data_IF_061303072659
#
_entry.id   IF_061303072659
#
_cell.length_a   1.000
_cell.length_b   1.000
_cell.length_c   1.000
_cell.angle_alpha   90.00
_cell.angle_beta   90.00
_cell.angle_gamma   90.00
#
_symmetry.space_group_name_H-M   'P 1'
#
loop_
_entity.id
_entity.type
_entity.pdbx_description
1 polymer ?
#
# COMPACT_ATOMS: atom_id res chain seq x y z
N UNK A 1 0.94 -0.34 -15.93
CA UNK A 1 2.12 -1.46 -16.03
C UNK A 1 1.82 -2.63 -15.43
N UNK A 2 2.27 -3.37 -15.94
CA UNK A 2 2.51 -4.99 -15.03
C UNK A 2 3.19 -5.26 -14.40
N UNK A 3 3.30 -5.27 -13.23
CA UNK A 3 3.90 -6.59 -12.21
C UNK A 3 4.11 -7.77 -12.72
N UNK A 4 3.25 -8.50 -12.50
CA UNK A 4 3.40 -9.43 -13.03
C UNK A 4 2.46 -10.41 -13.73
N UNK A 5 2.09 -11.41 -14.33
CA UNK A 5 0.61 -11.42 -15.42
C UNK A 5 -0.99 -11.03 -15.11
N UNK A 6 -0.44 -11.10 -14.14
CA UNK A 6 -1.99 -10.93 -13.11
C UNK A 6 -1.52 -9.76 -11.99
N UNK A 7 -0.58 -9.17 -12.14
CA UNK A 7 -0.88 -8.12 -11.38
C UNK A 7 -0.63 -6.78 -11.64
N UNK A 8 -1.29 -5.47 -11.72
CA UNK A 8 -1.36 -4.16 -12.53
C UNK A 8 -1.39 -2.94 -11.29
N UNK A 9 -0.57 -2.49 -12.19
CA UNK A 9 -0.70 -1.09 -11.36
C UNK A 9 -1.30 0.13 -11.58
N UNK A 10 -2.00 0.57 -10.84
CA UNK A 10 -3.02 1.58 -11.24
C UNK A 10 -2.57 3.02 -10.41
N UNK A 11 -1.59 2.99 -9.91
CA UNK A 11 -0.77 4.14 -8.90
C UNK A 11 -1.46 5.65 -9.96
N UNK A 12 -1.16 6.58 -9.28
CA UNK A 12 -0.82 8.21 -9.97
C UNK A 12 0.25 8.82 -9.54
N UNK A 13 0.51 10.00 -10.23
CA UNK A 13 1.83 10.93 -10.05
C UNK A 13 1.41 12.44 -9.94
N UNK A 14 1.65 12.97 -8.67
CA UNK A 14 1.26 13.96 -7.94
C UNK A 14 2.65 15.12 -8.43
N UNK A 15 2.41 15.61 -9.27
CA UNK A 15 3.35 17.07 -9.20
C UNK A 15 3.03 18.40 -9.03
N UNK A 16 1.36 18.41 -8.52
CA UNK A 16 1.54 19.67 -8.04
C UNK A 16 1.66 19.85 -6.66
N UNK A 17 1.82 19.02 -5.86
CA UNK A 17 2.31 19.02 -4.51
C UNK A 17 4.02 19.07 -3.83
N UNK A 18 4.02 20.87 -3.14
CA UNK A 18 5.44 20.64 -2.82
C UNK A 18 6.19 20.76 -2.05
N UNK A 19 4.88 20.13 -0.52
CA UNK A 19 5.07 19.67 0.36
C UNK A 19 3.91 18.53 1.26
N UNK A 20 4.81 17.27 1.49
CA UNK A 20 4.03 16.07 1.63
C UNK A 20 4.01 16.25 3.40
N UNK A 21 2.55 15.98 3.82
CA UNK A 21 2.21 16.49 5.50
C UNK A 21 2.12 17.71 5.94
N UNK A 22 2.28 18.59 4.98
CA UNK A 22 2.72 19.93 5.25
C UNK A 22 4.35 20.13 6.09
N UNK A 23 4.94 19.13 5.84
CA UNK A 23 6.14 19.28 6.71
C UNK A 23 7.42 19.04 5.23
N UNK A 24 7.46 17.83 4.73
CA UNK A 24 8.55 17.30 3.96
C UNK A 24 8.28 18.03 2.48
N UNK A 25 9.24 18.61 2.08
CA UNK A 25 9.36 19.01 1.08
C UNK A 25 9.32 18.43 -0.53
N UNK A 26 8.91 17.96 -1.41
CA UNK A 26 8.97 17.27 -2.57
C UNK A 26 8.87 18.04 -3.62
N UNK A 27 10.38 18.11 -3.83
CA UNK A 27 10.22 19.10 -5.56
C UNK A 27 10.58 17.66 -6.47
N UNK A 28 10.22 17.05 -6.71
CA UNK A 28 9.94 15.73 -7.18
C UNK A 28 8.46 15.09 -7.26
N UNK A 29 7.83 15.97 -6.65
CA UNK A 29 6.22 15.22 -6.71
C UNK A 29 5.88 14.09 -5.57
N UNK A 30 4.79 13.83 -5.34
CA UNK A 30 4.83 12.37 -5.08
C UNK A 30 3.83 11.12 -5.87
N UNK A 31 4.41 9.63 -5.47
CA UNK A 31 3.41 8.95 -6.06
C UNK A 31 2.54 8.35 -5.22
N UNK A 32 1.39 7.90 -5.44
CA UNK A 32 0.45 7.53 -4.73
C UNK A 32 -0.04 6.10 -5.55
N UNK A 33 0.38 4.85 -4.70
CA UNK A 33 0.01 3.52 -5.69
C UNK A 33 -0.91 2.96 -5.18
N UNK A 34 -1.30 2.46 -6.07
CA UNK A 34 -2.75 1.35 -6.00
C UNK A 34 -2.68 -0.13 -7.11
N UNK A 35 -2.92 -0.93 -6.75
CA UNK A 35 -2.84 -2.28 -7.58
C UNK A 35 -4.23 -3.02 -7.72
N UNK A 36 -3.77 -3.56 -8.52
CA UNK A 36 -5.25 -4.54 -9.38
C UNK A 36 -4.51 -6.20 -9.44
N UNK A 37 -5.24 -6.84 -8.73
CA UNK A 37 -5.01 -8.37 -8.68
C UNK A 37 -6.19 -8.97 -9.19
N UNK A 38 -5.41 -9.28 -10.92
CA UNK A 38 -6.77 -10.38 -12.28
C UNK A 38 -6.87 -11.50 -11.54
N UNK A 39 -7.80 -12.37 -11.48
CA UNK A 39 -8.41 -13.23 -11.13
C UNK A 39 -9.54 -14.09 -11.02
N UNK A 40 -10.49 -14.77 -10.60
CA UNK A 40 -11.54 -15.47 -10.44
C UNK A 40 -12.38 -13.88 -10.24
N UNK A 41 -11.93 -13.68 -8.77
CA UNK A 41 -12.05 -12.88 -8.14
C UNK A 41 -11.10 -11.24 -7.82
N UNK A 42 -11.76 -10.09 -8.73
CA UNK A 42 -10.38 -9.31 -8.40
C UNK A 42 -10.61 -8.93 -6.91
N UNK A 43 -9.34 -8.28 -6.70
CA UNK A 43 -9.25 -6.95 -5.84
C UNK A 43 -8.15 -6.17 -6.70
N UNK A 44 -8.71 -4.90 -5.91
CA UNK A 44 -7.86 -3.38 -5.76
C UNK A 44 -7.49 -3.49 -4.45
N UNK A 45 -6.14 -3.18 -4.81
CA UNK A 45 -5.11 -3.07 -3.51
C UNK A 45 -4.75 -1.36 -2.97
N UNK A 46 -5.70 -0.83 -2.14
CA UNK A 46 -5.63 0.35 -1.52
C UNK A 46 -5.74 1.39 -2.44
N UNK A 47 -6.54 2.86 -2.05
CA UNK A 47 -6.82 3.91 -3.10
C UNK A 47 -5.89 4.79 -3.24
N UNK A 48 -5.98 5.72 -3.68
CA UNK A 48 -5.31 7.08 -3.78
C UNK A 48 -5.76 8.10 -3.47
N UNK A 49 -4.88 9.78 -2.96
CA UNK A 49 -5.60 10.56 -2.86
C UNK A 49 -6.54 11.63 -3.57
N UNK A 50 -7.59 11.87 -2.72
CA UNK A 50 -8.89 12.64 -3.22
C UNK A 50 -9.08 13.27 -4.53
N UNK A 51 -7.98 13.65 -4.90
CA UNK A 51 -7.05 14.59 -5.95
C UNK A 51 -7.53 13.98 -7.38
N UNK A 52 -7.23 12.63 -7.28
CA UNK A 52 -7.11 11.67 -8.32
C UNK A 52 -7.69 10.69 -8.49
N UNK A 53 -8.86 10.56 -7.59
CA UNK A 53 -10.12 9.46 -8.06
C UNK A 53 -10.46 9.42 -9.02
N UNK A 54 -11.04 10.26 -10.05
CA UNK A 54 -11.90 10.24 -11.20
C UNK A 54 -10.68 9.62 -12.00
N UNK A 55 -9.34 9.95 -11.63
CA UNK A 55 -8.16 9.16 -13.04
C UNK A 55 -7.71 8.17 -12.60
N UNK A 56 -8.11 7.60 -11.48
CA UNK A 56 -7.63 6.53 -11.04
C UNK A 56 -8.73 5.72 -11.09
N UNK A 57 -10.08 5.71 -10.79
CA UNK A 57 -11.20 5.21 -10.99
C UNK A 57 -11.43 4.76 -13.06
N UNK A 58 -11.08 5.88 -13.23
CA UNK A 58 -10.92 5.65 -14.59
C UNK A 58 -10.04 4.54 -15.32
N UNK A 59 -8.70 4.40 -14.54
CA UNK A 59 -8.01 3.12 -14.90
C UNK A 59 -8.17 1.75 -14.45
N UNK A 60 -9.39 1.91 -13.71
CA UNK A 60 -9.73 0.76 -12.54
C UNK A 60 -10.49 0.26 -14.22
N UNK A 61 -11.33 1.06 -13.82
CA UNK A 61 -12.51 0.49 -15.07
C UNK A 61 -11.85 0.12 -16.48
N UNK A 62 -10.71 0.85 -17.26
CA UNK A 62 -10.17 0.58 -18.49
C UNK A 62 -9.41 -0.43 -18.10
N UNK A 63 -8.87 -1.07 -17.13
CA UNK A 63 -8.06 -2.07 -16.91
C UNK A 63 -9.02 -3.71 -16.73
N UNK A 64 -10.32 -3.68 -16.12
CA UNK A 64 -11.69 -4.19 -15.67
C UNK A 64 -12.33 -4.50 -17.05
N UNK A 65 -12.70 -3.45 -17.79
CA UNK A 65 -13.42 -4.07 -18.93
C UNK A 65 -14.87 -4.09 -18.73
N UNK A 66 -15.42 -4.93 -18.73
CA UNK A 66 -16.92 -5.40 -18.65
C UNK A 66 -17.25 -6.03 -16.90
N UNK A 67 -15.74 -6.29 -16.11
CA UNK A 67 -15.86 -6.79 -14.55
C UNK A 67 -16.07 -5.74 -14.14
N UNK A 68 -16.36 -6.12 -12.43
CA UNK A 68 -16.18 -5.02 -11.29
C UNK A 68 -15.56 -5.98 -10.58
N UNK A 69 -14.77 -5.27 -9.70
CA UNK A 69 -13.74 -5.31 -8.64
C UNK A 69 -14.57 -6.05 -7.24
N UNK A 70 -14.20 -7.14 -7.01
CA UNK A 70 -15.26 -8.02 -5.90
C UNK A 70 -14.36 -7.55 -4.48
N UNK A 71 -13.28 -7.22 -4.43
CA UNK A 71 -12.58 -6.67 -3.10
C UNK A 71 -11.98 -5.45 -3.54
N UNK A 72 -12.40 -4.44 -2.08
CA UNK A 72 -10.91 -3.19 -2.10
C UNK A 72 -10.01 -3.84 -0.56
N UNK A 73 -9.12 -3.92 -1.10
CA UNK A 73 -7.71 -4.02 0.88
C UNK A 73 -7.45 -2.70 0.62
N UNK A 74 -8.15 -2.00 1.93
CA UNK A 74 -7.29 -1.23 2.46
C UNK A 74 -6.25 -1.58 3.12
N UNK A 75 -5.20 -1.05 3.48
CA UNK A 75 -3.89 -1.30 4.27
C UNK A 75 -3.82 0.27 4.81
N UNK A 76 -4.31 0.83 4.76
CA UNK A 76 -3.80 2.13 5.55
C UNK A 76 -4.76 3.00 5.15
N UNK A 77 -4.99 3.98 6.40
CA UNK A 77 -5.99 5.42 6.04
C UNK A 77 -5.47 6.56 5.92
N UNK A 78 -4.25 6.73 5.93
CA UNK A 78 -3.95 7.63 5.73
C UNK A 78 -4.82 8.54 4.60
N UNK A 79 -4.89 10.21 4.17
CA UNK A 79 -5.83 10.35 3.27
C UNK A 79 -5.13 10.31 2.13
N UNK A 80 -3.91 10.28 1.45
CA UNK A 80 -2.88 10.23 0.20
C UNK A 80 -3.43 8.50 -0.42
N UNK A 81 -4.35 7.67 1.07
CA UNK A 81 -4.29 6.54 0.38
C UNK A 81 -5.46 5.94 0.86
N UNK A 82 -6.37 6.53 1.59
CA UNK A 82 -7.85 6.39 1.74
C UNK A 82 -8.57 7.30 1.12
N UNK A 83 -8.32 8.56 0.83
CA UNK A 83 -9.16 9.93 0.45
C UNK A 83 -10.01 9.05 -0.83
N UNK A 84 -10.06 8.23 -1.97
CA UNK A 84 -10.85 7.62 -2.71
C UNK A 84 -11.97 6.64 -2.36
N UNK A 85 -11.83 5.87 -1.37
CA UNK A 85 -12.21 4.71 -0.76
C UNK A 85 -14.14 4.90 -0.93
N UNK A 86 -14.17 6.25 -0.28
CA UNK A 86 -15.72 6.37 -0.44
C UNK A 86 -16.64 6.56 -2.21
N UNK A 87 -15.66 7.31 -2.75
CA UNK A 87 -15.98 7.53 -4.16
C UNK A 87 -16.01 6.39 -5.04
N UNK A 88 -14.97 5.15 -4.82
CA UNK A 88 -14.93 3.53 -5.03
C UNK A 88 -15.67 3.14 -4.79
N UNK A 89 -16.52 3.36 -3.17
CA UNK A 89 -17.52 2.33 -3.13
C UNK A 89 -18.98 2.84 -3.43
N UNK A 90 -19.01 3.99 -4.14
CA UNK A 90 -20.20 4.13 -4.61
C UNK A 90 -20.28 3.96 -6.11
N UNK A 91 -18.94 4.05 -6.60
CA UNK A 91 -18.83 3.87 -8.10
C UNK A 91 -18.93 2.15 -8.29
N UNK A 92 -18.74 1.33 -7.06
CA UNK A 92 -18.89 -0.27 -7.04
C UNK A 92 -19.45 -0.45 -6.40
N UNK A 93 -20.90 -0.63 -5.97
CA UNK A 93 -21.55 -1.12 -4.39
C UNK A 93 -21.45 -1.79 -4.21
N UNK A 94 -21.14 -2.69 -4.92
CA UNK A 94 -20.76 -4.36 -4.53
C UNK A 94 -20.13 -4.87 -3.80
N UNK A 95 -18.82 -4.13 -4.43
CA UNK A 95 -17.53 -4.53 -3.61
C UNK A 95 -17.49 -4.73 -2.51
N UNK A 96 -16.79 -5.42 -1.53
CA UNK A 96 -16.61 -5.95 -0.28
C UNK A 96 -15.33 -5.33 -0.20
N UNK A 97 -15.53 -4.09 1.00
CA UNK A 97 -13.91 -4.07 1.26
C UNK A 97 -13.17 -4.24 2.61
N UNK A 98 -11.94 -5.35 2.64
CA UNK A 98 -11.17 -5.56 2.96
C UNK A 98 -10.41 -4.96 4.04
N UNK A 99 -10.21 -5.19 5.70
CA UNK A 99 -9.45 -4.18 5.90
C UNK A 99 -9.21 -4.52 7.60
N UNK A 100 -8.19 -3.94 8.21
CA UNK A 100 -8.58 -4.37 9.86
C UNK A 100 -9.64 -3.57 10.86
N UNK A 101 -9.67 -4.12 12.18
CA UNK A 101 -10.77 -3.71 12.60
C UNK A 101 -11.08 -2.14 12.98
N UNK A 102 -9.72 -1.51 12.91
CA UNK A 102 -9.38 -0.37 13.33
C UNK A 102 -9.53 0.41 12.28
N UNK A 103 -9.21 0.19 11.08
CA UNK A 103 -9.50 0.77 9.70
C UNK A 103 -11.01 1.17 9.44
N UNK A 104 -11.98 0.13 9.85
CA UNK A 104 -13.38 0.51 9.97
C UNK A 104 -13.79 1.34 10.87
N UNK A 105 -13.04 1.92 12.07
CA UNK A 105 -13.58 2.59 13.01
C UNK A 105 -13.20 3.71 12.24
N UNK A 106 -11.86 4.13 11.54
CA UNK A 106 -11.36 5.18 11.04
C UNK A 106 -12.19 6.18 10.01
N UNK A 107 -12.37 4.71 8.53
CA UNK A 107 -13.47 4.95 7.76
C UNK A 107 -14.79 5.53 8.29
N UNK A 108 -15.58 5.34 9.22
CA UNK A 108 -16.37 5.81 9.99
C UNK A 108 -16.32 7.38 10.54
N UNK A 109 -15.37 7.57 10.69
CA UNK A 109 -14.75 8.81 11.10
C UNK A 109 -14.81 9.58 10.71
N UNK A 110 -13.85 9.60 8.87
CA UNK A 110 -13.41 9.99 8.12
C UNK A 110 -14.67 10.50 6.99
N UNK A 111 -15.39 9.20 6.68
CA UNK A 111 -16.47 9.32 5.60
C UNK A 111 -17.80 9.05 6.71
N UNK A 112 -17.91 8.63 7.87
CA UNK A 112 -19.21 8.68 8.29
C UNK A 112 -19.94 6.92 7.86
N UNK A 113 -19.30 6.48 7.32
CA UNK A 113 -19.74 5.20 7.11
C UNK A 113 -18.51 4.11 7.66
N UNK A 114 -18.81 3.12 8.09
CA UNK A 114 -18.32 1.48 8.28
C UNK A 114 -17.98 0.77 7.27
N UNK A 115 -18.98 1.00 6.28
CA UNK A 115 -19.41 -0.41 5.36
C UNK A 115 -19.82 -1.64 5.56
N UNK A 116 -21.06 -1.30 7.08
CA UNK A 116 -21.25 -2.92 7.74
C UNK A 116 -21.92 -4.04 7.05
N UNK A 117 -22.56 -3.73 6.13
CA UNK A 117 -23.09 -4.18 5.40
C UNK A 117 -22.26 -4.81 3.85
N UNK A 118 -21.25 -4.76 4.20
CA UNK A 118 -20.21 -5.27 3.12
C UNK A 118 -18.36 -5.00 3.40
N UNK A 119 -18.45 -4.85 4.62
CA UNK A 119 -16.99 -5.08 5.30
C UNK A 119 -16.76 -6.22 5.76
N UNK A 120 -15.01 -6.61 5.26
CA UNK A 120 -14.70 -7.69 5.93
C UNK A 120 -13.36 -7.58 6.42
N UNK A 121 -13.71 -7.69 8.18
CA UNK A 121 -12.63 -7.54 9.02
C UNK A 121 -11.77 -8.68 8.91
N UNK A 122 -10.57 -8.29 8.41
CA UNK A 122 -9.42 -9.35 8.76
C UNK A 122 -8.41 -9.34 9.64
N UNK A 123 -7.54 -10.07 10.05
CA UNK A 123 -6.18 -9.64 11.30
C UNK A 123 -5.08 -10.57 11.00
N UNK A 124 -4.38 -10.31 11.80
CA UNK A 124 -2.92 -11.57 11.80
C UNK A 124 -3.16 -12.74 11.37
N UNK A 125 -2.59 -13.08 10.36
CA UNK A 125 -2.54 -15.12 9.91
C UNK A 125 -4.10 -15.15 9.20
N UNK A 126 -5.25 -14.29 9.01
CA UNK A 126 -6.35 -14.48 8.14
C UNK A 126 -5.77 -14.28 6.50
N UNK A 127 -6.76 -15.17 5.58
CA UNK A 127 -6.43 -15.35 4.12
C UNK A 127 -7.50 -15.15 3.04
N UNK A 128 -7.27 -14.29 2.07
CA UNK A 128 -8.31 -14.44 0.87
C UNK A 128 -8.18 -14.82 0.05
N UNK A 129 -8.52 -16.18 -0.52
CA UNK A 129 -8.69 -16.27 -1.96
C UNK A 129 -8.99 -16.00 -2.76
N UNK A 130 -8.62 -15.04 -3.57
CA UNK A 130 -9.29 -14.71 -5.21
C UNK A 130 -9.47 -15.90 -5.82
N UNK A 131 -8.96 -16.92 -6.31
CA UNK A 131 -8.83 -17.99 -7.07
C UNK A 131 -7.41 -18.89 -7.01
N UNK A 132 -6.22 -18.25 -8.22
CA UNK A 132 -5.06 -18.67 -7.65
C UNK A 132 -3.88 -17.91 -6.83
N UNK A 133 -4.64 -17.10 -6.68
CA UNK A 133 -3.97 -15.83 -6.03
C UNK A 133 -4.43 -15.90 -4.29
N UNK A 134 -3.56 -16.25 -3.18
CA UNK A 134 -4.14 -15.97 -1.71
C UNK A 134 -3.52 -15.37 -1.25
N UNK A 135 -4.29 -14.21 -0.42
CA UNK A 135 -3.64 -13.24 0.45
C UNK A 135 -3.69 -13.63 1.70
N UNK A 136 -2.48 -13.37 1.89
CA UNK A 136 -1.99 -13.01 3.50
C UNK A 136 -2.05 -12.04 4.39
N UNK A 137 -2.40 -11.66 5.49
CA UNK A 137 -2.86 -10.68 6.29
C UNK A 137 -1.68 -10.39 7.03
N UNK A 138 -0.96 -10.10 7.13
CA UNK A 138 0.21 -9.50 8.51
C UNK A 138 -0.32 -8.00 8.97
N UNK A 139 -0.09 -8.06 10.46
CA UNK A 139 -1.05 -6.91 11.00
C UNK A 139 0.69 -6.02 11.19
N UNK A 140 0.69 -4.68 10.76
CA UNK A 140 1.42 -4.10 11.01
C UNK A 140 1.32 -2.74 11.59
N UNK A 141 1.43 -2.55 13.07
CA UNK A 141 0.71 -1.45 13.72
C UNK A 141 1.60 -1.08 14.69
N UNK A 142 1.32 0.72 13.66
CA UNK A 142 2.40 1.58 14.02
C UNK A 142 3.75 1.42 13.04
N UNK A 143 3.65 0.94 11.99
CA UNK A 143 4.15 1.03 10.31
C UNK A 143 3.59 1.41 9.28
N UNK A 144 2.94 3.14 9.28
CA UNK A 144 3.32 3.99 10.28
C UNK A 144 2.09 4.10 11.30
N UNK A 145 0.86 4.03 11.12
CA UNK A 145 -0.54 4.16 12.00
C UNK A 145 -1.07 2.80 12.58
N UNK A 146 -1.79 2.95 13.39
CA UNK A 146 -1.96 2.09 14.53
C UNK A 146 -2.80 0.62 14.08
N UNK A 147 -3.63 0.90 12.57
CA UNK A 147 -4.54 0.24 11.73
C UNK A 147 -3.76 -0.62 10.60
N UNK A 148 -2.54 -0.33 10.66
CA UNK A 148 -1.59 -0.61 9.13
C UNK A 148 -1.85 -2.05 9.42
N UNK A 149 -2.20 -2.97 8.09
CA UNK A 149 -1.85 -4.10 7.55
C UNK A 149 -1.44 -4.13 6.57
N UNK A 150 -0.14 -5.26 6.47
CA UNK A 150 0.21 -5.56 4.74
C UNK A 150 -0.42 -7.07 4.43
N UNK A 151 0.17 -7.17 3.12
CA UNK A 151 -0.88 -8.55 2.52
C UNK A 151 -0.07 -8.74 1.98
N UNK A 152 0.33 -9.97 1.79
CA UNK A 152 1.41 -11.37 1.08
C UNK A 152 0.59 -12.09 0.38
N UNK A 153 0.57 -11.95 -1.08
CA UNK A 153 0.61 -12.69 -2.36
C UNK A 153 1.42 -13.98 -1.95
N UNK A 154 1.00 -14.81 -2.01
CA UNK A 154 1.55 -16.84 -2.14
C UNK A 154 2.01 -17.00 -3.39
N UNK A 155 0.89 -16.70 -4.47
CA UNK A 155 0.68 -17.24 -5.82
C UNK A 155 2.25 -16.54 -6.43
N UNK A 156 2.00 -15.54 -6.53
CA UNK A 156 3.11 -14.47 -7.44
C UNK A 156 4.93 -13.92 -6.01
N UNK A 157 4.30 -14.57 -4.93
CA UNK A 157 5.43 -13.69 -3.84
C UNK A 157 5.47 -12.39 -3.77
N UNK A 158 4.00 -11.75 -3.90
CA UNK A 158 4.28 -9.87 -3.80
C UNK A 158 3.70 -9.55 -2.72
N UNK A 159 4.61 -9.11 -1.54
CA UNK A 159 4.25 -7.89 -0.46
C UNK A 159 3.77 -6.82 -0.79
N UNK A 160 2.68 -6.55 -0.73
CA UNK A 160 1.97 -5.20 -0.38
C UNK A 160 2.39 -4.71 0.68
N UNK A 161 2.98 -3.89 0.94
CA UNK A 161 3.89 -3.77 2.26
C UNK A 161 3.42 -2.05 2.96
N UNK A 162 2.18 -1.69 2.37
CA UNK A 162 1.64 -0.27 2.72
C UNK A 162 2.97 0.35 2.61
N UNK A 163 2.90 1.56 3.45
CA UNK A 163 4.33 2.86 3.45
C UNK A 163 5.50 1.76 4.01
N UNK A 164 5.62 1.04 4.69
CA UNK A 164 6.93 0.44 4.55
C UNK A 164 7.37 0.39 2.95
N UNK A 165 8.93 1.03 2.95
CA UNK A 165 10.20 0.54 2.05
C UNK A 165 9.46 1.77 1.05
N UNK A 166 8.82 2.31 1.30
CA UNK A 166 8.22 3.45 0.38
C UNK A 166 9.35 5.16 0.36
N UNK A 167 9.16 5.47 -0.32
CA UNK A 167 10.36 7.04 -0.76
C UNK A 167 9.48 8.02 -0.95
N UNK A 168 9.33 9.62 -0.71
CA UNK A 168 9.21 10.28 -1.70
C UNK A 168 9.60 10.37 -3.12
N UNK A 169 8.71 11.44 -3.79
CA UNK A 169 9.08 11.23 -5.38
C UNK A 169 8.07 10.51 -6.52
N UNK A 170 7.77 11.11 -7.59
CA UNK A 170 7.01 10.66 -8.53
C UNK A 170 7.57 9.49 -9.35
N UNK A 171 6.87 8.40 -9.69
CA UNK A 171 7.24 7.49 -10.68
C UNK A 171 8.05 7.52 -11.75
N UNK A 172 7.61 8.58 -12.76
CA UNK A 172 8.08 9.18 -13.25
C UNK A 172 9.18 10.21 -13.08
N UNK A 173 9.72 10.38 -12.05
CA UNK A 173 10.98 10.86 -12.00
C UNK A 173 11.99 10.12 -11.71
N UNK A 174 13.35 10.31 -12.83
CA UNK A 174 14.44 9.47 -12.31
C UNK A 174 15.16 9.58 -10.77
N UNK A 175 15.18 8.84 -10.32
CA UNK A 175 15.55 9.25 -8.45
C UNK A 175 16.12 7.82 -7.99
N UNK A 176 16.98 8.22 -7.46
CA UNK A 176 17.67 7.22 -6.69
C UNK A 176 16.82 6.94 -5.09
N UNK A 177 16.85 6.13 -5.57
CA UNK A 177 16.16 5.34 -4.11
C UNK A 177 16.41 5.74 -2.84
N UNK A 178 17.74 5.26 -1.96
CA UNK A 178 18.35 5.11 -1.03
C UNK A 178 17.66 6.70 -0.63
N UNK A 179 18.60 7.86 -0.81
CA UNK A 179 18.33 9.33 -0.36
C UNK A 179 16.96 9.55 0.00
N UNK A 180 16.02 9.15 -0.66
CA UNK A 180 14.64 9.40 -0.58
C UNK A 180 14.13 8.97 -0.07
N UNK A 181 13.93 7.78 0.10
CA UNK A 181 13.82 5.88 1.20
C UNK A 181 14.04 6.55 2.29
N UNK A 182 15.33 6.91 2.69
CA UNK A 182 16.14 7.25 4.46
C UNK A 182 15.57 8.16 4.77
N UNK A 183 15.42 9.68 3.98
CA UNK A 183 14.30 10.89 3.86
C UNK A 183 12.96 10.53 4.56
N UNK A 184 12.19 9.69 3.79
CA UNK A 184 10.91 9.46 4.47
C UNK A 184 11.55 8.56 5.28
N UNK A 185 11.70 7.49 5.44
CA UNK A 185 11.85 6.26 6.78
C UNK A 185 11.69 7.41 8.08
N UNK A 186 13.11 8.55 7.75
CA UNK A 186 12.94 9.22 9.61
C UNK A 186 12.59 9.97 9.70
N UNK A 187 11.61 10.57 8.63
CA UNK A 187 10.13 11.77 8.73
C UNK A 187 8.99 10.80 9.58
N UNK A 188 8.98 9.96 8.68
CA UNK A 188 7.45 9.15 8.72
C UNK A 188 7.35 8.07 9.59
N UNK A 189 8.17 6.83 9.52
CA UNK A 189 8.16 5.70 10.23
C UNK A 189 9.26 5.54 11.35
N UNK A 190 10.47 6.77 10.97
CA UNK A 190 11.70 6.18 12.35
C UNK A 190 10.94 6.21 14.15
N UNK A 191 9.90 7.00 14.11
CA UNK A 191 9.90 7.21 15.94
C UNK A 191 9.67 5.38 15.88
N UNK A 192 8.99 4.71 15.37
CA UNK A 192 8.32 3.21 15.44
C UNK A 192 9.33 2.04 15.13
N UNK A 193 10.88 2.59 15.21
CA UNK A 193 11.94 1.33 15.28
C UNK A 193 11.47 0.29 15.69
N UNK A 194 11.06 -0.17 16.70
CA UNK A 194 10.39 -1.24 17.59
C UNK A 194 9.75 -2.25 17.16
N UNK A 195 8.65 -1.41 16.33
CA UNK A 195 7.32 -1.86 15.39
C UNK A 195 8.26 -2.38 14.27
N UNK A 196 8.97 -1.39 13.22
CA UNK A 196 9.47 -1.40 12.06
C UNK A 196 10.16 -3.02 12.64
N UNK A 197 11.08 -3.44 12.96
CA UNK A 197 12.01 -4.47 13.99
C UNK A 197 10.75 -5.79 13.88
N UNK A 198 9.56 -5.44 14.60
CA UNK A 198 8.66 -6.80 14.95
C UNK A 198 8.22 -7.08 13.26
N UNK A 199 8.13 -6.02 12.21
CA UNK A 199 7.97 -6.31 10.88
C UNK A 199 8.42 -7.31 10.32
N UNK A 200 9.85 -6.70 10.38
CA UNK A 200 10.78 -7.25 9.38
C UNK A 200 11.06 -8.93 9.66
N UNK A 201 10.95 -9.17 11.17
CA UNK A 201 11.22 -10.46 11.48
C UNK A 201 9.81 -11.85 11.33
N UNK A 202 8.76 -10.72 11.39
CA UNK A 202 7.57 -11.26 10.46
C UNK A 202 7.67 -11.89 8.92
N UNK A 203 8.16 -10.80 8.27
CA UNK A 203 8.56 -10.65 6.55
C UNK A 203 9.40 -11.87 6.47
N UNK A 204 10.14 -11.90 7.35
CA UNK A 204 11.81 -13.02 7.15
C UNK A 204 11.62 -14.01 6.72
N UNK A 205 9.72 -14.23 7.11
CA UNK A 205 9.78 -15.98 7.16
C UNK A 205 8.82 -16.21 5.84
N UNK A 206 8.66 -15.11 4.87
CA UNK A 206 7.78 -15.34 3.70
C UNK A 206 8.88 -15.03 2.60
N UNK A 207 8.67 -15.99 1.53
CA UNK A 207 9.80 -16.20 0.36
C UNK A 207 8.99 -14.92 -0.63
N UNK A 208 10.11 -13.44 -0.44
CA UNK A 208 9.06 -12.55 -1.25
C UNK A 208 10.09 -12.44 -2.02
N UNK A 209 9.89 -11.94 -3.74
CA UNK A 209 10.04 -12.00 -5.10
C UNK A 209 9.90 -10.17 -5.50
N UNK A 210 9.03 -9.69 -4.90
CA UNK A 210 8.76 -7.97 -5.51
C UNK A 210 7.76 -7.82 -4.14
N UNK A 211 8.20 -6.13 -3.62
CA UNK A 211 7.48 -5.58 -2.81
C UNK A 211 6.69 -4.46 -3.83
N UNK A 212 5.49 -4.13 -2.98
CA UNK A 212 4.65 -2.88 -3.85
C UNK A 212 3.86 -2.43 -2.71
N UNK A 213 4.95 -1.39 -2.53
CA UNK A 213 4.58 -0.32 -1.12
C UNK A 213 3.71 0.92 -1.66
N UNK A 214 3.08 1.81 -1.24
CA UNK A 214 1.67 2.60 -1.32
C UNK A 214 2.61 3.90 -1.78
N UNK A 215 4.29 3.87 -1.22
CA UNK A 215 4.51 5.41 -2.35
C UNK A 215 6.01 4.34 -2.83
N UNK A 216 6.51 5.36 -3.61
CA UNK A 216 7.87 4.94 -4.56
C UNK A 216 7.90 3.72 -5.47
N UNK A 217 8.45 3.27 -5.96
CA UNK A 217 9.32 2.01 -7.18
C UNK A 217 8.76 0.32 -6.81
N UNK A 218 8.38 0.03 -7.79
CA UNK A 218 8.28 -1.34 -7.33
C UNK A 218 9.66 -1.81 -6.81
N UNK A 219 10.12 -2.88 -5.89
CA UNK A 219 11.32 -3.27 -5.48
C UNK A 219 11.36 -4.53 -5.70
N UNK A 220 12.06 -4.87 -6.14
CA UNK A 220 12.40 -6.94 -7.15
C UNK A 220 13.67 -7.43 -5.89
N UNK A 221 13.25 -8.57 -6.24
CA UNK A 221 14.43 -9.66 -5.53
C UNK A 221 15.93 -8.99 -4.77
N UNK A 222 16.20 -8.75 -6.73
CA UNK A 222 17.90 -7.88 -6.54
C UNK A 222 17.94 -6.73 -5.45
N UNK A 223 17.40 -6.19 -5.19
CA UNK A 223 16.84 -5.01 -4.65
C UNK A 223 16.63 -5.25 -3.57
N UNK A 224 16.26 -6.50 -2.96
CA UNK A 224 15.67 -6.69 -1.32
C UNK A 224 16.29 -6.73 -0.33
N UNK A 225 17.87 -7.00 -0.86
CA UNK A 225 18.91 -7.28 0.30
C UNK A 225 18.98 -6.31 1.12
N UNK A 226 19.53 -5.24 0.14
CA UNK A 226 20.13 -3.46 0.62
C UNK A 226 18.62 -3.07 1.15
N UNK A 227 17.52 -3.05 0.56
CA UNK A 227 16.29 -2.35 0.97
C UNK A 227 16.36 -2.65 2.57
N UNK A 228 16.06 -3.88 2.74
CA UNK A 228 15.84 -4.66 4.19
C UNK A 228 17.51 -4.67 5.35
N UNK A 229 18.42 -4.27 4.49
CA UNK A 229 20.06 -3.64 5.45
C UNK A 229 19.32 -2.18 6.28
N UNK A 230 19.38 -1.52 5.28
CA UNK A 230 19.15 -0.30 4.90
C UNK A 230 17.89 -0.03 6.34
N UNK A 231 16.53 -1.13 6.44
CA UNK A 231 15.47 -0.80 7.39
C UNK A 231 15.93 -1.23 8.31
N UNK A 232 16.25 -2.28 8.81
CA UNK A 232 17.15 -2.75 9.68
C UNK A 232 18.29 -1.85 10.77
N UNK A 233 19.06 -1.64 9.76
CA UNK A 233 20.03 -0.33 10.01
C UNK A 233 19.61 0.91 10.72
N UNK A 234 18.03 1.39 10.09
CA UNK A 234 17.22 2.61 10.73
C UNK A 234 16.83 1.85 11.82
N UNK A 235 15.93 0.97 11.31
CA UNK A 235 14.69 1.20 12.77
C UNK A 235 15.60 0.51 14.15
N UNK A 236 16.72 0.17 14.05
CA UNK A 236 17.74 -0.35 14.87
C UNK A 236 18.17 0.70 15.44
N UNK A 237 18.38 1.71 14.96
CA UNK A 237 19.28 3.69 14.99
C UNK A 237 20.48 3.50 15.14
N UNK A 238 20.65 2.18 14.71
CA UNK A 238 22.11 2.05 14.01
C UNK A 238 22.89 3.30 13.06
N UNK A 239 24.35 3.86 13.09
CA UNK A 239 24.96 4.40 12.43
C UNK A 239 24.96 3.82 10.88
N UNK A 240 24.81 4.88 9.85
CA UNK A 240 25.42 4.10 8.77
C UNK A 240 26.92 4.51 8.72
N UNK A 241 27.47 3.60 7.85
CA UNK A 241 28.58 3.10 8.25
C UNK A 241 29.63 3.59 6.61
#
# INVERSE_FOLDING_TARGET
MEITNDILYLGVNDHAIDIFESQYAVPNGMAYNSYLILDDQVAVMDTVDAHFTDEWITKIAAALGERAPDYLVVQHMEPDHAGSIDAFAQAYPTTKIVSSAKAFVMMQQFFGSDYADRRVVVKEGDTLSLGRHTLHFVAAPMVHWPEVIMTYDDADKVLFSADAFGKFGALDVEEEWLPEARRYFIGIVGKYGVQVQAVLKKAAGLDIETVCSLHGPILHKEQLADVLAAYDTWSAYRPET
#
